data_IF_256169786589
#
_entry.id   IF_256169786589
#
_cell.length_a   1.000
_cell.length_b   1.000
_cell.length_c   1.000
_cell.angle_alpha   90.00
_cell.angle_beta   90.00
_cell.angle_gamma   90.00
#
_symmetry.space_group_name_H-M   'P 1'
#
loop_
_entity.id
_entity.type
_entity.pdbx_description
1 polymer ?
#
# COMPACT_ATOMS: atom_id res chain seq x y z
N UNK A 1 13.19 -15.59 -13.65
CA UNK A 1 14.19 -14.29 -13.30
C UNK A 1 14.09 -13.66 -12.50
N UNK A 2 12.35 -12.76 -12.82
CA UNK A 2 12.03 -12.29 -11.90
C UNK A 2 11.89 -12.26 -10.42
N UNK A 3 11.61 -13.43 -10.14
CA UNK A 3 11.26 -13.77 -8.57
C UNK A 3 12.65 -13.88 -7.60
N UNK A 4 13.72 -14.47 -8.13
CA UNK A 4 14.86 -14.79 -7.77
C UNK A 4 15.22 -13.39 -7.28
N UNK A 5 15.76 -12.86 -8.40
CA UNK A 5 16.51 -11.54 -7.96
C UNK A 5 15.58 -11.01 -6.91
N UNK A 6 14.23 -10.80 -6.78
CA UNK A 6 13.60 -10.35 -5.36
C UNK A 6 13.87 -10.76 -4.46
N UNK A 7 13.94 -12.22 -4.28
CA UNK A 7 13.98 -13.23 -3.33
C UNK A 7 15.58 -12.96 -2.26
N UNK A 8 16.84 -12.47 -3.13
CA UNK A 8 18.07 -12.20 -3.33
C UNK A 8 17.99 -11.18 -2.30
N UNK A 9 16.72 -9.53 -3.31
CA UNK A 9 17.18 -8.39 -2.35
C UNK A 9 16.50 -8.69 -1.07
N UNK A 10 15.37 -9.42 -0.94
CA UNK A 10 14.88 -9.64 0.53
C UNK A 10 15.71 -10.44 1.11
N UNK A 11 16.75 -11.15 1.18
CA UNK A 11 17.64 -11.82 1.79
C UNK A 11 18.48 -10.58 2.09
N UNK A 12 19.02 -10.27 1.38
CA UNK A 12 20.09 -9.08 1.49
C UNK A 12 19.72 -7.52 2.46
N UNK A 13 18.13 -7.34 2.45
CA UNK A 13 17.55 -6.27 3.23
C UNK A 13 16.91 -7.05 4.34
N UNK A 14 17.24 -8.26 4.67
CA UNK A 14 16.36 -8.68 5.91
C UNK A 14 18.34 -9.24 6.86
N UNK A 15 19.14 -9.09 6.63
CA UNK A 15 20.42 -9.76 6.90
C UNK A 15 21.15 -7.99 7.07
N UNK A 16 20.71 -7.11 6.30
CA UNK A 16 21.23 -5.58 6.62
C UNK A 16 20.34 -4.88 8.05
N UNK A 17 18.96 -5.72 7.78
CA UNK A 17 18.00 -5.52 9.01
C UNK A 17 18.77 -5.45 10.07
N UNK A 18 19.33 -7.07 10.31
CA UNK A 18 20.07 -7.68 11.81
C UNK A 18 21.38 -6.63 11.97
N UNK A 19 21.70 -6.73 11.18
CA UNK A 19 23.04 -6.52 11.07
C UNK A 19 22.83 -4.64 11.78
N UNK A 20 21.86 -4.04 11.42
CA UNK A 20 21.40 -2.74 11.82
C UNK A 20 21.01 -2.98 13.13
N UNK A 21 20.24 -3.84 13.68
CA UNK A 21 19.69 -4.16 15.00
C UNK A 21 20.66 -4.85 16.02
N UNK A 22 21.82 -5.12 15.46
CA UNK A 22 23.16 -5.49 16.02
C UNK A 22 23.92 -4.09 16.42
N UNK A 23 24.18 -3.57 15.49
CA UNK A 23 24.45 -1.70 15.97
C UNK A 23 24.07 -1.11 16.23
N UNK A 24 22.55 -1.00 16.27
CA UNK A 24 22.17 -0.26 17.12
C UNK A 24 21.81 -0.77 18.50
N UNK A 25 21.84 -1.93 19.18
CA UNK A 25 22.25 -2.79 20.48
C UNK A 25 23.71 -2.34 20.65
N UNK A 26 24.78 -2.54 20.12
CA UNK A 26 26.20 -2.43 20.53
C UNK A 26 26.61 -0.63 21.08
N UNK A 27 25.86 0.08 20.14
CA UNK A 27 25.90 1.74 20.38
C UNK A 27 25.24 1.97 21.79
N UNK A 28 23.98 1.00 21.87
CA UNK A 28 23.46 1.22 23.29
C UNK A 28 24.52 1.00 24.32
N UNK A 29 24.91 -0.38 24.57
CA UNK A 29 25.68 -0.79 25.56
C UNK A 29 26.99 0.54 25.57
N UNK A 30 27.15 1.06 23.98
CA UNK A 30 28.54 2.12 24.26
C UNK A 30 27.96 3.15 25.01
N UNK A 31 26.76 3.50 24.87
CA UNK A 31 26.69 4.96 25.71
C UNK A 31 26.18 4.28 27.17
N UNK A 32 26.11 3.54 27.39
CA UNK A 32 26.04 3.32 28.87
C UNK A 32 27.24 2.92 29.53
N UNK A 33 28.23 2.94 28.66
CA UNK A 33 29.82 2.41 29.11
C UNK A 33 29.75 4.05 29.42
N UNK A 34 29.78 4.86 28.21
CA UNK A 34 30.24 6.08 28.67
C UNK A 34 29.64 6.55 29.83
N UNK A 35 28.53 6.42 29.90
CA UNK A 35 27.31 7.08 31.39
C UNK A 35 28.32 6.88 32.19
N UNK A 36 28.56 5.73 33.03
CA UNK A 36 29.98 4.78 33.82
C UNK A 36 30.84 5.54 33.89
N UNK A 37 31.72 5.53 32.76
CA UNK A 37 32.94 6.41 32.61
C UNK A 37 32.52 7.95 33.10
N UNK A 38 31.56 8.48 32.70
CA UNK A 38 31.74 9.94 32.94
C UNK A 38 30.99 10.01 34.43
N UNK A 39 30.18 9.03 34.68
CA UNK A 39 30.32 9.26 36.35
C UNK A 39 31.82 9.21 37.15
N UNK A 40 32.04 8.09 36.78
CA UNK A 40 33.79 7.69 37.08
C UNK A 40 34.53 9.10 37.07
N UNK A 41 34.83 9.72 36.35
CA UNK A 41 35.82 10.94 36.04
C UNK A 41 35.00 12.06 37.08
N UNK A 42 33.48 12.20 37.12
CA UNK A 42 33.34 13.28 38.16
C UNK A 42 33.88 13.24 39.40
N UNK A 43 33.89 11.70 39.98
CA UNK A 43 33.76 11.26 41.21
C UNK A 43 35.60 11.54 41.47
N UNK A 44 36.25 11.46 40.07
CA UNK A 44 38.17 11.37 40.13
C UNK A 44 38.15 12.90 40.45
N UNK A 45 37.50 13.38 39.72
CA UNK A 45 37.91 15.00 39.47
C UNK A 45 37.27 15.81 40.71
N UNK A 46 36.15 15.41 41.77
CA UNK A 46 35.92 15.49 42.53
C UNK A 46 36.70 15.28 44.03
N UNK A 47 37.53 14.36 44.04
CA UNK A 47 38.59 13.58 44.48
C UNK A 47 40.01 15.09 44.47
N UNK A 48 40.34 14.83 43.12
CA UNK A 48 41.58 16.25 42.57
C UNK A 48 41.57 17.47 43.57
N UNK A 49 40.03 18.05 42.94
CA UNK A 49 39.64 18.90 43.40
C UNK A 49 39.61 19.35 45.11
N UNK A 50 39.30 18.25 45.85
CA UNK A 50 39.89 18.01 47.60
C UNK A 50 40.78 17.87 47.51
N UNK A 51 42.09 17.57 46.80
CA UNK A 51 43.42 17.27 47.29
C UNK A 51 44.12 19.07 46.61
N UNK A 52 43.51 19.45 46.04
CA UNK A 52 44.07 20.75 45.26
C UNK A 52 44.68 21.06 44.37
N UNK A 53 45.08 19.87 43.61
CA UNK A 53 45.89 19.44 42.42
C UNK A 53 44.87 19.67 40.88
N UNK A 54 45.11 21.25 40.51
CA UNK A 54 45.14 21.97 39.76
C UNK A 54 45.45 21.16 38.09
N UNK A 55 46.47 20.61 38.07
CA UNK A 55 46.92 20.13 36.81
C UNK A 55 46.09 18.83 36.36
N UNK A 56 45.69 17.71 37.15
CA UNK A 56 45.32 16.94 37.20
C UNK A 56 43.81 16.88 37.13
N UNK A 57 42.89 18.07 38.08
CA UNK A 57 41.72 18.74 37.74
C UNK A 57 41.39 18.46 35.94
N UNK A 58 42.72 19.63 35.53
CA UNK A 58 42.13 20.27 34.04
C UNK A 58 42.32 19.32 33.00
N UNK A 59 43.29 17.70 33.37
CA UNK A 59 43.60 17.05 32.16
C UNK A 59 42.37 15.96 32.68
N UNK A 60 41.77 15.78 33.51
CA UNK A 60 40.56 15.07 33.56
C UNK A 60 39.18 16.06 33.07
N UNK A 61 38.90 17.18 33.19
CA UNK A 61 37.97 18.00 32.93
C UNK A 61 38.17 17.63 31.45
N UNK A 62 39.05 17.84 30.44
CA UNK A 62 39.06 17.91 29.18
C UNK A 62 38.83 16.23 28.84
N UNK A 63 39.03 15.21 29.47
CA UNK A 63 38.56 13.87 29.03
C UNK A 63 37.42 14.03 29.12
N UNK A 64 36.61 14.55 30.57
CA UNK A 64 35.01 14.61 30.70
C UNK A 64 34.74 15.29 29.47
N UNK A 65 34.94 16.19 28.71
CA UNK A 65 34.22 17.28 27.97
C UNK A 65 34.47 16.17 26.50
N UNK A 66 35.35 15.58 26.46
CA UNK A 66 35.84 14.49 25.42
C UNK A 66 34.66 13.32 25.19
N UNK A 67 34.73 12.76 26.68
CA UNK A 67 33.32 11.81 26.52
C UNK A 67 31.82 12.26 26.52
N UNK A 68 31.97 13.84 26.98
CA UNK A 68 30.39 14.32 26.52
C UNK A 68 30.05 14.37 25.16
N UNK A 69 31.33 14.95 24.43
CA UNK A 69 30.87 15.03 22.92
C UNK A 69 30.58 13.67 22.25
N UNK A 70 31.57 12.50 22.86
CA UNK A 70 31.62 11.36 21.97
C UNK A 70 29.82 10.92 22.43
N UNK A 71 29.29 10.64 23.63
CA UNK A 71 28.34 10.54 23.99
C UNK A 71 27.08 11.42 23.11
N UNK A 72 26.93 12.59 22.91
CA UNK A 72 26.30 13.53 22.13
C UNK A 72 26.34 12.78 20.26
N UNK A 73 27.41 12.52 20.09
CA UNK A 73 27.50 12.02 18.35
C UNK A 73 27.19 10.62 18.78
N UNK A 74 27.53 9.93 19.67
CA UNK A 74 26.50 8.46 19.63
C UNK A 74 24.57 8.62 19.58
N UNK A 75 24.17 9.45 20.18
CA UNK A 75 22.59 9.73 20.55
C UNK A 75 22.35 10.54 18.72
N UNK A 76 23.47 10.94 18.13
CA UNK A 76 23.12 11.32 17.01
C UNK A 76 23.03 10.42 15.97
N UNK A 77 24.07 9.46 16.42
CA UNK A 77 24.36 8.51 15.33
C UNK A 77 23.25 7.09 15.58
N UNK A 78 22.62 7.38 16.82
CA UNK A 78 21.28 6.17 16.76
C UNK A 78 20.17 6.62 15.95
N UNK A 79 19.88 8.03 16.34
CA UNK A 79 18.94 8.45 15.02
C UNK A 79 18.90 8.45 13.90
N UNK A 80 20.57 8.82 13.16
CA UNK A 80 20.88 8.63 11.62
C UNK A 80 20.56 7.07 11.66
N UNK A 81 20.90 6.07 11.96
CA UNK A 81 20.74 4.66 11.83
C UNK A 81 19.25 4.05 12.00
N UNK A 82 18.47 5.14 12.66
CA UNK A 82 17.37 4.48 12.74
C UNK A 82 16.32 5.80 11.43
N UNK A 83 16.60 6.24 10.55
CA UNK A 83 16.52 7.10 9.20
C UNK A 83 16.99 6.33 8.56
N UNK A 84 18.34 5.53 8.55
CA UNK A 84 18.86 4.80 7.66
C UNK A 84 17.73 3.75 7.61
N UNK A 85 17.57 2.71 8.67
CA UNK A 85 16.77 1.36 8.68
C UNK A 85 15.47 1.67 8.20
N UNK A 86 14.36 3.29 8.39
CA UNK A 86 13.42 3.58 7.82
C UNK A 86 13.56 3.37 5.85
N UNK A 87 14.71 3.69 6.29
CA UNK A 87 15.02 4.67 4.14
C UNK A 87 15.11 3.18 3.66
N UNK A 88 15.81 2.32 4.37
CA UNK A 88 16.53 0.75 3.62
C UNK A 88 14.73 0.11 3.39
N UNK A 89 13.67 0.20 4.52
CA UNK A 89 12.57 -0.48 3.85
C UNK A 89 11.99 0.24 3.40
N UNK A 90 11.78 1.71 3.15
CA UNK A 90 11.38 2.30 1.76
C UNK A 90 12.05 2.26 0.66
N UNK A 91 13.17 1.55 0.20
CA UNK A 91 13.67 1.19 -1.03
C UNK A 91 13.38 -0.37 -1.16
N UNK A 92 12.88 -0.61 -0.75
CA UNK A 92 12.95 -2.17 -0.48
C UNK A 92 11.40 -2.19 -1.19
N UNK A 93 10.28 -1.89 -0.28
CA UNK A 93 8.69 -1.60 -1.00
C UNK A 93 8.59 -1.09 -2.58
N UNK A 94 9.38 0.74 -2.60
CA UNK A 94 9.76 0.79 -3.84
C UNK A 94 9.96 -0.11 -4.95
N UNK A 95 11.40 -1.29 -4.22
CA UNK A 95 11.42 -2.06 -5.50
C UNK A 95 10.17 -3.22 -5.67
N UNK A 96 9.61 -3.44 -4.65
CA UNK A 96 8.59 -4.08 -4.88
C UNK A 96 7.63 -3.35 -5.61
N UNK A 97 7.12 -2.54 -5.28
CA UNK A 97 6.00 -1.58 -6.59
C UNK A 97 6.94 -1.55 -7.85
N UNK A 98 7.58 -1.25 -8.46
CA UNK A 98 8.84 -0.96 -9.54
C UNK A 98 8.35 -2.26 -9.88
N UNK A 99 8.49 -3.40 -9.55
CA UNK A 99 8.38 -4.86 -10.38
C UNK A 99 7.02 -5.04 -10.36
N UNK A 100 5.67 -4.72 -9.53
CA UNK A 100 4.58 -5.14 -9.80
C UNK A 100 4.23 -3.88 -11.59
N UNK A 101 4.77 -2.51 -11.17
CA UNK A 101 4.21 -2.08 -12.52
C UNK A 101 4.96 -2.35 -13.66
N UNK A 102 6.54 -2.89 -13.60
CA UNK A 102 6.86 -3.43 -14.64
C UNK A 102 6.07 -5.18 -15.25
N UNK A 103 5.43 -5.30 -14.17
CA UNK A 103 4.54 -6.65 -14.75
C UNK A 103 3.78 -6.11 -15.64
N UNK A 104 2.55 -5.10 -14.78
CA UNK A 104 1.46 -4.42 -15.63
C UNK A 104 1.57 -3.54 -16.81
N UNK A 105 2.55 -2.86 -16.99
CA UNK A 105 3.42 -2.77 -18.26
C UNK A 105 3.83 -3.75 -19.19
N UNK A 106 4.14 -4.83 -18.86
CA UNK A 106 4.12 -6.00 -19.82
C UNK A 106 2.62 -6.65 -20.51
N UNK A 107 1.85 -6.76 -19.14
CA UNK A 107 1.07 -7.10 -19.84
C UNK A 107 0.03 -6.43 -20.40
N UNK A 108 -0.21 -5.17 -19.92
CA UNK A 108 -0.29 -3.75 -21.12
C UNK A 108 0.19 -3.78 -22.42
N UNK A 109 1.50 -3.71 -22.74
CA UNK A 109 2.25 -3.77 -23.90
C UNK A 109 1.94 -5.16 -24.32
N UNK A 110 1.79 -6.55 -24.05
CA UNK A 110 1.07 -7.52 -24.85
C UNK A 110 -0.16 -7.71 -25.17
N UNK A 111 -0.84 -6.74 -24.08
CA UNK A 111 -2.53 -6.56 -24.53
C UNK A 111 -2.68 -5.80 -25.68
N UNK A 112 -1.76 -4.59 -25.53
CA UNK A 112 -1.78 -3.93 -27.20
C UNK A 112 -1.36 -4.51 -28.59
N UNK A 113 -0.06 -5.34 -28.35
CA UNK A 113 -0.05 -6.15 -29.16
C UNK A 113 -1.48 -7.34 -29.76
N UNK A 114 -1.59 -7.85 -28.88
CA UNK A 114 -3.10 -8.81 -28.76
C UNK A 114 -4.37 -7.90 -29.78
N UNK A 115 -4.14 -6.77 -29.52
CA UNK A 115 -5.36 -6.36 -29.84
C UNK A 115 -5.55 -5.70 -31.35
N UNK A 116 -5.96 -6.29 -32.32
CA UNK A 116 -6.04 -5.90 -33.54
C UNK A 116 -6.70 -4.42 -33.97
N UNK A 117 -5.90 -2.84 -33.91
CA UNK A 117 -6.64 -2.04 -34.68
C UNK A 117 -7.83 -1.58 -34.98
N UNK A 118 -7.75 -2.68 -36.00
CA UNK A 118 -8.80 -2.78 -36.68
C UNK A 118 -10.05 -3.56 -36.54
N UNK A 119 -10.26 -4.45 -35.37
CA UNK A 119 -11.17 -5.31 -34.74
C UNK A 119 -11.76 -4.50 -33.92
N UNK A 120 -11.01 -3.88 -32.75
CA UNK A 120 -11.77 -3.15 -32.48
C UNK A 120 -12.73 -1.98 -32.41
N UNK A 121 -12.41 -0.85 -33.90
CA UNK A 121 -12.79 -0.36 -34.35
C UNK A 121 -14.34 -0.67 -35.52
N UNK A 122 -13.76 -2.05 -35.99
CA UNK A 122 -15.07 -2.68 -36.56
C UNK A 122 -15.89 -3.06 -35.49
N UNK A 123 -15.93 -3.84 -34.54
CA UNK A 123 -16.83 -3.67 -33.51
C UNK A 123 -17.48 -2.92 -32.85
N UNK A 124 -16.35 -1.70 -32.73
CA UNK A 124 -17.53 -0.50 -32.09
C UNK A 124 -18.32 0.27 -33.38
N UNK A 125 -17.81 0.27 -34.81
CA UNK A 125 -18.99 0.56 -35.48
C UNK A 125 -19.90 -0.32 -35.83
N UNK A 126 -19.70 -1.55 -35.53
CA UNK A 126 -21.08 -2.86 -35.56
C UNK A 126 -21.71 -2.26 -34.25
N UNK A 127 -21.54 -2.10 -33.22
CA UNK A 127 -21.80 -1.82 -31.79
C UNK A 127 -22.56 -0.47 -32.07
N UNK A 128 -22.26 0.65 -32.74
CA UNK A 128 -23.05 2.00 -32.73
C UNK A 128 -23.85 1.73 -34.15
N UNK A 129 -23.70 0.31 -35.25
CA UNK A 129 -25.24 0.37 -35.59
C UNK A 129 -26.26 -0.37 -35.09
N UNK A 130 -25.55 -1.53 -34.20
CA UNK A 130 -26.94 -2.21 -33.36
C UNK A 130 -27.70 -1.36 -32.42
N UNK A 131 -26.71 -0.45 -31.97
CA UNK A 131 -27.41 0.51 -31.13
C UNK A 131 -28.43 1.36 -31.31
N UNK A 132 -28.30 2.07 -32.38
CA UNK A 132 -29.13 2.76 -33.44
C UNK A 132 -29.85 1.95 -33.59
N UNK A 133 -29.89 0.20 -34.14
CA UNK A 133 -31.16 -0.35 -34.71
C UNK A 133 -31.81 -0.85 -33.44
N UNK A 134 -31.49 -0.60 -32.15
CA UNK A 134 -32.03 -0.52 -31.01
C UNK A 134 -33.10 0.35 -30.59
N UNK A 135 -32.57 1.76 -30.66
CA UNK A 135 -33.21 2.42 -30.20
C UNK A 135 -34.27 2.92 -31.66
N UNK A 136 -34.22 2.83 -32.69
CA UNK A 136 -35.25 2.46 -33.86
C UNK A 136 -36.25 1.58 -33.20
N UNK A 137 -35.90 0.22 -32.45
CA UNK A 137 -36.69 -0.51 -32.77
C UNK A 137 -37.48 -0.29 -31.05
N UNK A 138 -36.98 0.46 -30.44
CA UNK A 138 -37.25 0.88 -29.01
C UNK A 138 -38.48 2.25 -29.34
N UNK A 139 -37.91 2.99 -30.36
CA UNK A 139 -38.68 4.48 -31.00
C UNK A 139 -40.02 3.60 -31.48
N UNK A 140 -39.90 2.43 -32.23
CA UNK A 140 -40.76 1.65 -33.28
C UNK A 140 -41.86 0.41 -32.19
N UNK A 141 -41.21 0.42 -31.10
CA UNK A 141 -42.28 -0.39 -29.65
C UNK A 141 -43.05 0.90 -28.80
N UNK A 142 -41.97 1.64 -28.34
CA UNK A 142 -42.89 2.87 -28.07
C UNK A 142 -44.29 4.00 -28.88
N UNK A 143 -44.11 3.42 -29.83
CA UNK A 143 -45.16 3.84 -30.71
C UNK A 143 -45.78 3.06 -31.45
N UNK A 144 -45.85 1.72 -30.82
CA UNK A 144 -47.04 0.55 -30.89
C UNK A 144 -47.69 0.31 -29.03
N UNK A 145 -46.70 0.86 -28.24
CA UNK A 145 -47.22 0.48 -27.04
C UNK A 145 -48.95 1.60 -26.75
N UNK A 146 -48.47 2.68 -27.12
CA UNK A 146 -50.08 3.26 -27.14
C UNK A 146 -51.31 2.33 -27.20
N UNK A 147 -51.03 1.56 -28.62
CA UNK A 147 -52.23 0.73 -28.94
C UNK A 147 -52.31 -0.74 -28.20
N UNK A 148 -51.41 -1.00 -27.39
CA UNK A 148 -51.85 -2.21 -26.38
C UNK A 148 -52.01 -1.37 -24.86
N UNK A 149 -52.05 -0.40 -24.91
CA UNK A 149 -52.44 0.29 -23.49
C UNK A 149 -54.17 0.61 -23.62
N UNK A 150 -54.55 0.73 -24.43
CA UNK A 150 -55.93 1.15 -24.65
C UNK A 150 -57.15 0.11 -24.38
N UNK A 151 -56.19 -0.84 -23.62
CA UNK A 151 -57.43 -2.09 -22.98
C UNK A 151 -57.41 -2.28 -21.89
N UNK A 152 -56.94 -1.22 -20.32
CA UNK A 152 -56.64 -1.89 -19.90
C UNK A 152 -57.05 -0.44 -18.92
N UNK A 153 -58.01 -0.23 -18.21
CA UNK A 153 -59.14 1.14 -17.23
C UNK A 153 -58.36 1.15 -15.97
N UNK A 154 -56.94 0.50 -16.11
CA UNK A 154 -56.48 0.47 -14.14
C UNK A 154 -55.06 1.67 -14.23
N UNK A 155 -55.39 3.15 -13.86
CA UNK A 155 -54.61 4.37 -13.37
C UNK A 155 -53.55 3.51 -12.62
N UNK A 156 -52.36 3.90 -13.49
CA UNK A 156 -50.85 4.01 -12.71
C UNK A 156 -50.98 3.76 -11.63
N UNK A 157 -51.19 4.54 -11.45
CA UNK A 157 -51.74 4.56 -9.44
C UNK A 157 -51.67 3.87 -8.69
N UNK A 158 -52.45 2.89 -8.91
CA UNK A 158 -53.36 2.03 -8.38
C UNK A 158 -52.45 0.86 -8.04
N UNK A 159 -51.87 0.69 -9.38
CA UNK A 159 -50.87 -0.53 -9.56
C UNK A 159 -49.33 -0.05 -8.77
N UNK A 160 -49.19 0.99 -8.79
CA UNK A 160 -48.21 1.90 -7.99
C UNK A 160 -48.04 1.40 -6.59
N UNK A 161 -49.30 1.61 -6.34
CA UNK A 161 -49.60 1.18 -4.18
C UNK A 161 -49.76 0.34 -4.33
N UNK A 162 -50.34 -1.22 -5.23
CA UNK A 162 -50.29 -2.64 -4.99
C UNK A 162 -48.71 -2.37 -5.07
N UNK A 163 -47.82 -2.36 -5.59
CA UNK A 163 -46.25 -2.69 -5.86
C UNK A 163 -45.39 -2.50 -4.22
N UNK A 164 -45.94 -0.89 -3.81
CA UNK A 164 -45.52 -0.28 -2.67
C UNK A 164 -45.85 -1.43 -1.33
N UNK A 165 -47.16 -1.73 -1.45
CA UNK A 165 -47.83 -2.38 -0.46
C UNK A 165 -47.40 -4.28 -0.36
N UNK A 166 -46.80 -4.27 -1.14
CA UNK A 166 -46.12 -6.27 -0.98
C UNK A 166 -44.49 -5.76 -0.09
N UNK A 167 -44.77 -6.94 0.63
CA UNK A 167 -43.89 -6.87 1.72
C UNK A 167 -42.52 -7.17 1.29
N UNK A 168 -42.47 -8.18 0.12
CA UNK A 168 -41.27 -8.88 -0.13
C UNK A 168 -40.22 -7.54 -1.07
N UNK A 169 -40.46 -6.26 -1.26
CA UNK A 169 -39.41 -5.10 -1.52
C UNK A 169 -38.92 -5.03 -0.23
N UNK A 170 -38.46 -5.11 0.84
CA UNK A 170 -38.47 -4.45 2.37
C UNK A 170 -36.73 -5.22 1.36
N UNK A 171 -35.92 -3.99 1.68
CA UNK A 171 -33.87 -3.99 1.63
C UNK A 171 -33.86 -4.19 2.99
N UNK A 172 -33.11 -4.82 3.17
CA UNK A 172 -32.15 -4.71 4.87
C UNK A 172 -31.10 -3.82 4.88
N UNK A 173 -31.27 -3.04 5.73
CA UNK A 173 -29.93 -2.05 5.57
C UNK A 173 -28.73 -2.78 6.50
N UNK A 174 -28.84 -4.10 6.33
CA UNK A 174 -27.54 -4.92 6.49
C UNK A 174 -26.92 -5.14 5.78
N UNK A 175 -25.79 -4.30 5.45
CA UNK A 175 -24.71 -5.10 4.03
C UNK A 175 -23.88 -6.21 4.85
N UNK A 176 -24.18 -7.39 4.24
CA UNK A 176 -23.67 -8.85 4.54
C UNK A 176 -22.01 -8.54 3.91
N UNK A 177 -21.12 -8.37 5.05
CA UNK A 177 -19.46 -8.04 5.46
C UNK A 177 -18.96 -9.36 4.44
N UNK A 178 -18.17 -8.63 3.59
CA UNK A 178 -17.07 -9.13 2.65
C UNK A 178 -16.21 -10.45 3.44
N UNK A 179 -16.18 -11.55 3.42
CA UNK A 179 -15.40 -12.65 4.11
C UNK A 179 -14.14 -12.61 3.62
N UNK A 180 -13.33 -13.03 4.67
CA UNK A 180 -11.76 -12.88 4.99
C UNK A 180 -11.13 -13.90 4.91
N UNK A 181 -11.00 -14.47 3.25
CA UNK A 181 -10.80 -15.58 2.67
C UNK A 181 -8.98 -15.01 2.07
N UNK A 182 -8.27 -15.38 2.50
CA UNK A 182 -6.71 -14.85 1.29
C UNK A 182 -6.98 -16.05 0.25
N UNK A 183 -6.55 -15.00 -1.01
CA UNK A 183 -6.38 -15.63 -2.21
C UNK A 183 -5.49 -16.72 -2.40
N UNK A 184 -6.30 -17.81 -2.24
CA UNK A 184 -5.74 -18.89 -2.63
C UNK A 184 -5.71 -19.49 -4.30
N UNK A 185 -4.51 -19.41 -4.93
CA UNK A 185 -4.27 -20.19 -6.42
C UNK A 185 -5.25 -19.75 -7.52
N UNK A 186 -4.36 -19.34 -8.75
CA UNK A 186 -4.79 -18.72 -10.16
C UNK A 186 -5.37 -19.95 -10.65
N UNK A 187 -6.48 -20.22 -10.61
CA UNK A 187 -7.33 -20.71 -11.29
C UNK A 187 -8.85 -19.96 -11.18
N UNK A 188 -8.42 -18.89 -12.45
CA UNK A 188 -9.35 -18.27 -13.01
C UNK A 188 -9.82 -18.13 -14.21
N UNK A 189 -10.72 -19.06 -14.23
CA UNK A 189 -11.56 -19.61 -15.17
C UNK A 189 -12.86 -18.45 -14.89
N UNK A 190 -12.49 -17.36 -16.24
CA UNK A 190 -13.54 -16.31 -15.84
C UNK A 190 -14.67 -16.86 -17.19
N UNK A 191 -15.49 -17.04 -16.17
CA UNK A 191 -16.73 -17.12 -17.45
C UNK A 191 -17.74 -15.88 -16.38
N UNK A 192 -17.80 -14.91 -17.00
CA UNK A 192 -18.24 -14.14 -16.91
C UNK A 192 -19.35 -13.89 -18.23
N UNK A 193 -20.34 -12.83 -18.28
CA UNK A 193 -21.65 -13.19 -19.15
C UNK A 193 -21.30 -12.15 -20.22
N UNK A 194 -20.95 -12.76 -21.50
CA UNK A 194 -21.28 -12.65 -22.95
C UNK A 194 -22.78 -11.99 -23.29
N UNK A 195 -22.62 -10.57 -22.94
CA UNK A 195 -23.89 -9.45 -23.36
C UNK A 195 -22.75 -8.57 -23.58
N UNK A 196 -22.26 -8.06 -24.77
CA UNK A 196 -23.24 -7.47 -26.05
C UNK A 196 -23.91 -6.22 -25.49
N UNK A 197 -23.79 -5.00 -25.87
CA UNK A 197 -22.09 -4.30 -26.10
C UNK A 197 -22.13 -4.62 -27.92
N UNK A 198 -23.25 -4.97 -28.65
CA UNK A 198 -23.48 -5.24 -30.05
C UNK A 198 -22.03 -6.67 -30.39
#
# INVERSE_FOLDING_TARGET
MASLALQKLKKAHQQGKNDNQSIHKSILRNINALDSDEKQLEDEIRKAASEGDKATCISLAQQLARIRSIKSRNYRFTSHLNIVQKKQTASLHAAEYGMSLDLAAKNMKNFNKAMNKTKVVEQLQQFDKEQIQMDMSEESLDGCLPSLYESDDATIDERVQSILNDPRGHISNEWPSVPSTPLGDPSFNSEYPRNNVC
#
